data_IF_934874618394
#
_entry.id   IF_934874618394
#
_cell.length_a   1.000
_cell.length_b   1.000
_cell.length_c   1.000
_cell.angle_alpha   90.00
_cell.angle_beta   90.00
_cell.angle_gamma   90.00
#
_symmetry.space_group_name_H-M   'P 1'
#
loop_
_entity.id
_entity.type
_entity.pdbx_description
1 polymer ?
#
# COMPACT_ATOMS: atom_id res chain seq x y z
N UNK A 1 42.72 -41.35 6.57
CA UNK A 1 43.07 -39.94 5.78
C UNK A 1 41.36 -39.36 6.32
N UNK A 2 41.85 -38.45 7.48
CA UNK A 2 40.79 -37.59 8.08
C UNK A 2 41.54 -35.87 7.73
N UNK A 3 41.17 -35.49 6.99
CA UNK A 3 41.52 -33.83 7.17
C UNK A 3 40.41 -33.12 7.41
N UNK A 4 40.49 -32.52 8.44
CA UNK A 4 39.58 -31.28 8.95
C UNK A 4 40.40 -30.12 9.72
N UNK A 5 40.51 -29.21 8.88
CA UNK A 5 40.87 -27.76 9.15
C UNK A 5 40.28 -27.54 10.79
N UNK A 6 41.54 -27.34 11.78
CA UNK A 6 40.56 -26.64 13.09
C UNK A 6 40.71 -24.74 12.76
N UNK A 7 39.30 -24.89 13.00
CA UNK A 7 38.78 -23.41 12.94
C UNK A 7 38.69 -22.79 14.38
N UNK A 8 39.69 -22.17 15.14
CA UNK A 8 39.62 -21.52 15.88
C UNK A 8 39.25 -20.06 15.62
N UNK A 9 38.30 -20.11 15.10
CA UNK A 9 37.17 -18.79 15.68
C UNK A 9 36.43 -18.86 17.11
N UNK A 10 36.66 -17.54 17.68
CA UNK A 10 35.92 -17.78 19.08
C UNK A 10 34.12 -16.99 18.47
N UNK A 11 33.10 -18.23 18.98
CA UNK A 11 32.05 -17.17 19.00
C UNK A 11 31.59 -15.86 19.28
N UNK A 12 30.88 -14.89 18.28
CA UNK A 12 30.60 -14.12 18.22
C UNK A 12 29.74 -13.55 20.05
N UNK A 13 30.79 -12.50 20.57
CA UNK A 13 30.54 -12.46 21.80
C UNK A 13 31.05 -12.29 23.20
N UNK A 14 32.75 -13.18 22.85
CA UNK A 14 33.56 -13.65 23.93
C UNK A 14 34.19 -12.18 24.38
N UNK A 15 34.49 -11.70 25.42
CA UNK A 15 34.67 -10.41 25.84
C UNK A 15 36.24 -10.81 25.99
N UNK A 16 37.15 -11.37 25.55
CA UNK A 16 38.43 -11.82 25.70
C UNK A 16 39.39 -11.37 24.69
N UNK A 17 39.12 -10.09 24.53
CA UNK A 17 39.85 -9.54 23.13
C UNK A 17 39.57 -7.85 22.92
N UNK A 18 40.17 -7.22 23.61
CA UNK A 18 39.90 -5.28 23.17
C UNK A 18 40.95 -5.44 22.50
N UNK A 19 40.88 -5.22 20.92
CA UNK A 19 41.09 -5.07 19.96
C UNK A 19 40.34 -3.43 20.32
N UNK A 20 40.94 -2.73 20.47
CA UNK A 20 40.90 -1.17 20.12
C UNK A 20 40.74 -0.91 18.97
N UNK A 21 39.75 -1.05 18.01
CA UNK A 21 39.24 -0.35 17.09
C UNK A 21 38.97 1.00 17.46
N UNK A 22 39.87 2.10 16.60
CA UNK A 22 39.48 3.43 16.89
C UNK A 22 38.83 3.89 15.61
N UNK A 23 37.07 3.20 15.77
CA UNK A 23 36.10 3.76 15.14
C UNK A 23 35.97 5.23 16.15
N UNK A 24 36.22 6.01 15.54
CA UNK A 24 36.38 7.09 16.45
C UNK A 24 34.60 7.49 16.95
N UNK A 25 34.22 7.72 17.94
CA UNK A 25 33.04 7.73 18.56
C UNK A 25 31.99 8.33 17.65
N UNK A 26 32.38 9.48 17.67
CA UNK A 26 31.10 10.47 16.32
C UNK A 26 30.95 10.12 15.31
N UNK A 27 32.06 8.79 14.74
CA UNK A 27 31.21 7.93 13.60
C UNK A 27 30.48 7.01 13.68
N UNK A 28 30.60 6.08 14.78
CA UNK A 28 29.41 5.22 15.16
C UNK A 28 28.32 6.00 15.71
N UNK A 29 28.31 6.95 16.09
CA UNK A 29 27.01 8.02 16.53
C UNK A 29 26.33 8.19 15.43
N UNK A 30 27.12 8.79 14.09
CA UNK A 30 26.58 9.08 12.85
C UNK A 30 26.04 8.02 12.21
N UNK A 31 26.57 6.72 12.45
CA UNK A 31 25.99 5.02 11.96
C UNK A 31 24.92 4.80 12.44
N UNK A 32 24.62 5.23 13.94
CA UNK A 32 23.52 4.72 14.77
C UNK A 32 22.52 5.67 14.44
N UNK A 33 23.00 7.17 14.24
CA UNK A 33 21.69 7.73 13.93
C UNK A 33 21.18 7.64 12.71
N UNK A 34 22.40 7.21 11.38
CA UNK A 34 21.35 7.07 10.37
C UNK A 34 21.15 6.12 9.96
N UNK A 35 20.99 4.96 10.70
CA UNK A 35 20.18 3.47 10.51
C UNK A 35 18.89 4.18 11.39
N UNK A 36 19.03 4.28 12.75
CA UNK A 36 17.92 5.21 13.71
C UNK A 36 16.96 5.97 12.96
N UNK A 37 17.39 7.11 11.69
CA UNK A 37 16.51 8.57 11.11
C UNK A 37 16.20 6.98 9.94
N UNK A 38 17.01 5.92 9.29
CA UNK A 38 15.86 5.09 8.42
C UNK A 38 15.11 4.24 8.48
N UNK A 39 15.12 3.61 9.83
CA UNK A 39 13.95 3.24 10.29
C UNK A 39 12.86 3.57 10.98
N UNK A 40 13.04 4.79 11.56
CA UNK A 40 12.30 6.11 12.01
C UNK A 40 11.44 6.54 10.97
N UNK A 41 11.92 6.72 9.81
CA UNK A 41 11.34 6.96 8.57
C UNK A 41 10.35 6.20 7.70
N UNK A 42 10.83 4.86 8.16
CA UNK A 42 10.06 3.38 7.65
C UNK A 42 9.05 3.67 8.62
N UNK A 43 8.95 3.50 9.91
CA UNK A 43 8.06 3.50 10.98
C UNK A 43 7.14 4.86 11.48
N UNK A 44 7.24 5.81 10.47
CA UNK A 44 5.80 6.62 10.77
C UNK A 44 4.62 6.12 10.12
N UNK A 45 3.72 5.31 11.23
CA UNK A 45 2.80 4.82 10.65
C UNK A 45 1.87 5.88 9.61
N UNK A 46 0.72 5.05 8.50
CA UNK A 46 0.76 5.97 7.42
C UNK A 46 -0.23 6.67 8.28
N UNK A 47 -0.68 8.00 7.98
CA UNK A 47 -1.92 8.70 8.65
C UNK A 47 -3.19 7.91 8.11
N UNK A 48 -4.21 7.65 9.03
CA UNK A 48 -4.93 7.00 9.25
C UNK A 48 -6.37 7.23 8.50
N UNK A 49 -6.64 8.28 8.15
CA UNK A 49 -7.19 8.82 7.29
C UNK A 49 -6.95 8.94 5.89
N UNK A 50 -5.43 8.68 5.81
CA UNK A 50 -4.97 8.37 4.24
C UNK A 50 -5.11 6.92 3.73
N UNK A 51 -4.59 6.03 5.12
CA UNK A 51 -4.88 4.17 5.01
C UNK A 51 -6.59 4.42 4.79
N UNK A 52 -7.44 4.90 5.57
CA UNK A 52 -8.92 4.95 5.62
C UNK A 52 -9.14 5.01 3.75
N UNK A 53 -8.86 6.04 3.01
CA UNK A 53 -9.40 6.35 1.92
C UNK A 53 -8.79 5.30 0.86
N UNK A 54 -7.31 5.27 1.27
CA UNK A 54 -6.84 4.35 0.50
C UNK A 54 -7.19 2.63 -0.06
N UNK A 55 -7.95 2.34 1.54
CA UNK A 55 -8.69 1.52 1.52
C UNK A 55 -10.03 1.40 0.59
N UNK A 56 -10.54 2.77 0.60
CA UNK A 56 -11.87 2.73 -0.34
C UNK A 56 -11.47 2.84 -2.00
N UNK A 57 -10.22 3.25 -2.08
CA UNK A 57 -10.00 3.09 -3.31
C UNK A 57 -10.28 2.01 -4.48
N UNK A 58 -10.72 2.35 -5.77
CA UNK A 58 -11.24 1.25 -6.80
C UNK A 58 -10.17 0.50 -7.28
N UNK A 59 -10.80 -0.59 -7.49
CA UNK A 59 -10.08 -2.07 -8.32
C UNK A 59 -10.86 -1.89 -8.88
N UNK A 60 -10.30 -1.86 -10.80
CA UNK A 60 -10.83 -1.91 -11.96
C UNK A 60 -10.76 -2.83 -12.59
N UNK A 61 -11.10 -3.60 -13.63
CA UNK A 61 -11.18 -5.14 -13.88
C UNK A 61 -11.70 -5.04 -15.11
N UNK A 62 -11.34 -5.09 -16.42
CA UNK A 62 -11.57 -5.31 -17.63
C UNK A 62 -11.43 -6.31 -18.36
N UNK A 63 -12.37 -7.32 -18.28
CA UNK A 63 -12.29 -9.01 -18.69
C UNK A 63 -12.77 -8.43 -20.71
N UNK A 64 -12.20 -9.03 -21.29
CA UNK A 64 -12.36 -9.56 -22.55
C UNK A 64 -12.41 -10.98 -23.09
N UNK A 65 -12.94 -11.56 -23.37
CA UNK A 65 -12.82 -13.33 -23.67
C UNK A 65 -13.98 -13.61 -25.23
N UNK A 66 -13.46 -14.45 -26.14
CA UNK A 66 -14.36 -14.98 -27.14
C UNK A 66 -15.34 -16.17 -26.68
N UNK A 67 -15.45 -16.44 -25.41
CA UNK A 67 -16.45 -17.28 -24.17
C UNK A 67 -17.74 -16.73 -24.73
N UNK A 68 -18.87 -17.28 -24.66
CA UNK A 68 -20.11 -17.02 -24.72
C UNK A 68 -20.41 -16.93 -23.71
N UNK A 69 -20.80 -16.22 -22.23
CA UNK A 69 -21.47 -15.81 -21.29
C UNK A 69 -22.51 -15.96 -21.12
N UNK A 70 -23.48 -17.41 -20.77
CA UNK A 70 -25.14 -17.11 -20.91
C UNK A 70 -25.45 -16.00 -19.34
N UNK A 71 -24.87 -16.66 -18.09
CA UNK A 71 -25.39 -15.83 -17.27
C UNK A 71 -24.67 -15.00 -16.63
N UNK A 72 -24.26 -13.43 -17.21
CA UNK A 72 -23.35 -12.75 -16.93
C UNK A 72 -23.06 -11.83 -15.52
N UNK A 73 -24.47 -11.50 -14.68
CA UNK A 73 -24.68 -11.15 -13.95
C UNK A 73 -23.95 -11.95 -12.39
N UNK A 74 -24.55 -13.54 -12.71
CA UNK A 74 -23.89 -14.24 -11.34
C UNK A 74 -22.63 -14.46 -11.86
N UNK A 75 -21.71 -14.59 -13.04
CA UNK A 75 -20.40 -14.36 -13.36
C UNK A 75 -19.46 -13.05 -12.74
N UNK A 76 -19.90 -12.06 -13.01
CA UNK A 76 -19.64 -10.66 -12.69
C UNK A 76 -19.79 -10.30 -10.95
N UNK A 77 -20.83 -10.78 -10.47
CA UNK A 77 -21.17 -10.99 -9.18
C UNK A 77 -19.73 -12.12 -8.74
N UNK A 78 -19.40 -12.55 -9.22
CA UNK A 78 -18.21 -14.50 -8.33
C UNK A 78 -17.27 -13.78 -8.69
N UNK A 79 -16.96 -13.10 -9.71
CA UNK A 79 -16.05 -12.44 -10.17
C UNK A 79 -14.95 -11.20 -8.88
N UNK A 80 -16.69 -10.17 -9.01
CA UNK A 80 -16.09 -8.90 -7.88
C UNK A 80 -16.21 -9.51 -6.62
N UNK A 81 -16.65 -10.87 -6.10
CA UNK A 81 -16.47 -10.79 -4.72
C UNK A 81 -14.81 -11.66 -4.69
N UNK A 82 -14.31 -12.11 -5.83
CA UNK A 82 -13.15 -12.89 -5.74
C UNK A 82 -12.34 -11.66 -5.64
N UNK A 83 -12.23 -10.92 -6.57
CA UNK A 83 -11.27 -9.77 -6.46
C UNK A 83 -10.85 -8.88 -5.66
N UNK A 84 -12.74 -8.09 -4.85
CA UNK A 84 -12.91 -7.97 -3.14
C UNK A 84 -12.02 -8.85 -2.03
N UNK A 85 -11.97 -9.93 -2.12
CA UNK A 85 -11.65 -10.54 -1.20
C UNK A 85 -9.81 -10.97 -1.52
N UNK A 86 -9.22 -10.57 -2.63
CA UNK A 86 -7.95 -10.57 -3.23
C UNK A 86 -7.24 -9.25 -2.48
N UNK A 87 -7.78 -8.01 -3.02
CA UNK A 87 -7.49 -6.88 -3.08
C UNK A 87 -8.01 -6.44 -1.57
N UNK A 88 -8.50 -7.13 -0.42
CA UNK A 88 -8.76 -6.53 0.74
C UNK A 88 -9.79 -5.54 0.62
N UNK A 89 -10.67 -4.96 -0.70
CA UNK A 89 -11.50 -4.26 -0.74
C UNK A 89 -12.94 -4.07 -0.31
N UNK A 90 -13.41 -3.54 -0.08
CA UNK A 90 -15.15 -3.86 0.34
C UNK A 90 -15.62 -4.05 -1.30
N UNK A 91 -16.71 -4.69 -1.40
CA UNK A 91 -17.16 -4.69 -2.81
C UNK A 91 -18.10 -3.67 -3.90
N UNK A 92 -18.01 -2.31 -3.06
CA UNK A 92 -18.53 -0.93 -3.68
C UNK A 92 -17.32 -0.54 -4.13
N UNK A 93 -16.02 -0.81 -3.97
CA UNK A 93 -14.79 -0.45 -4.54
C UNK A 93 -14.26 -1.25 -5.62
N UNK A 94 -15.10 -2.54 -5.85
CA UNK A 94 -15.00 -3.64 -7.35
C UNK A 94 -15.75 -2.90 -8.38
N UNK A 95 -14.97 -2.09 -9.54
CA UNK A 95 -15.54 -2.50 -11.10
C UNK A 95 -15.51 -3.27 -11.91
N UNK A 96 -15.84 -4.18 -12.57
CA UNK A 96 -16.14 -4.76 -13.59
C UNK A 96 -16.83 -4.22 -14.76
N UNK A 97 -16.07 -4.39 -15.37
CA UNK A 97 -15.98 -4.38 -17.10
C UNK A 97 -15.87 -5.85 -17.90
N UNK A 98 -17.08 -6.27 -18.41
CA UNK A 98 -16.75 -7.77 -19.13
C UNK A 98 -17.15 -7.53 -20.29
N UNK A 99 -17.00 -7.61 -21.49
CA UNK A 99 -16.95 -8.19 -23.24
C UNK A 99 -16.69 -9.49 -23.16
N UNK A 100 -17.79 -10.12 -23.41
CA UNK A 100 -17.47 -11.57 -24.10
C UNK A 100 -18.27 -12.03 -25.35
N UNK A 101 -17.84 -12.87 -25.68
CA UNK A 101 -18.41 -13.31 -27.58
C UNK A 101 -17.47 -12.87 -28.21
N UNK A 102 -16.52 -12.35 -28.13
CA UNK A 102 -15.71 -10.48 -28.98
C UNK A 102 -15.21 -12.12 -29.79
N UNK A 103 -14.33 -11.68 -31.30
CA UNK A 103 -13.69 -11.80 -31.97
C UNK A 103 -12.33 -12.12 -31.48
N UNK A 104 -11.48 -13.18 -30.95
CA UNK A 104 -10.37 -13.30 -30.39
C UNK A 104 -9.52 -14.13 -31.04
N UNK A 105 -8.12 -13.98 -31.45
CA UNK A 105 -6.75 -15.17 -31.56
C UNK A 105 -5.97 -14.73 -30.76
N UNK A 106 -5.53 -15.60 -30.16
CA UNK A 106 -4.44 -15.94 -29.11
C UNK A 106 -3.73 -17.00 -29.35
N UNK A 107 -2.50 -16.79 -29.84
CA UNK A 107 -1.18 -17.39 -30.04
C UNK A 107 -1.37 -18.45 -31.17
N UNK A 108 -2.16 -17.92 -32.29
CA UNK A 108 -2.56 -18.43 -33.67
C UNK A 108 -3.60 -19.50 -33.57
N UNK A 109 -4.42 -19.45 -32.65
CA UNK A 109 -6.24 -20.23 -32.52
C UNK A 109 -6.97 -19.36 -31.52
N UNK A 110 -8.18 -19.52 -32.52
CA UNK A 110 -9.63 -18.95 -32.06
C UNK A 110 -10.18 -20.11 -30.63
N UNK A 111 -9.86 -20.95 -30.30
CA UNK A 111 -9.80 -21.34 -28.72
C UNK A 111 -10.03 -20.60 -27.94
N UNK A 112 -10.79 -21.17 -26.70
CA UNK A 112 -11.47 -20.34 -25.71
C UNK A 112 -9.71 -19.40 -25.18
N UNK A 113 -9.91 -18.07 -24.87
CA UNK A 113 -9.07 -17.12 -24.68
C UNK A 113 -9.67 -15.76 -23.81
N UNK A 114 -8.90 -15.11 -22.85
CA UNK A 114 -9.10 -14.22 -22.84
C UNK A 114 -8.10 -12.84 -22.40
N UNK A 115 -8.44 -11.55 -22.45
CA UNK A 115 -7.03 -11.03 -21.76
C UNK A 115 -8.42 -9.87 -20.64
N UNK A 116 -7.44 -9.57 -19.98
CA UNK A 116 -7.82 -9.53 -18.72
C UNK A 116 -6.25 -7.95 -17.97
N UNK A 117 -7.27 -6.77 -17.80
CA UNK A 117 -6.40 -5.59 -17.54
C UNK A 117 -6.74 -5.23 -15.72
N UNK A 118 -6.15 -5.29 -14.79
CA UNK A 118 -6.27 -4.81 -13.46
C UNK A 118 -5.93 -3.63 -13.16
N UNK A 119 -7.05 -2.24 -13.00
CA UNK A 119 -6.39 -0.98 -12.59
C UNK A 119 -6.44 -0.91 -11.35
N UNK A 120 -5.60 -0.48 -10.57
CA UNK A 120 -5.28 -0.28 -9.17
C UNK A 120 -4.51 0.94 -8.37
N UNK A 121 -4.31 1.47 -7.13
CA UNK A 121 -3.23 2.36 -6.89
C UNK A 121 -2.09 1.29 -6.58
N UNK A 122 -1.03 2.20 -7.01
CA UNK A 122 0.38 1.40 -7.21
C UNK A 122 0.94 0.35 -5.87
N UNK A 123 0.16 0.51 -4.99
CA UNK A 123 0.44 -0.10 -3.83
C UNK A 123 0.21 -1.53 -3.54
N UNK A 124 -1.00 -2.01 -4.69
CA UNK A 124 -1.83 -3.25 -4.78
C UNK A 124 -1.59 -3.68 -6.21
N UNK A 125 -0.39 -3.63 -6.95
CA UNK A 125 0.06 -3.56 -8.10
C UNK A 125 1.67 -3.90 -8.15
N UNK A 126 2.05 -4.74 -6.91
CA UNK A 126 3.69 -4.39 -6.33
C UNK A 126 3.84 -6.27 -7.38
N UNK A 127 4.97 -6.18 -7.52
CA UNK A 127 5.62 -7.33 -8.55
C UNK A 127 5.16 -8.96 -7.73
N UNK A 128 5.53 -8.58 -6.72
CA UNK A 128 4.96 -9.48 -6.07
C UNK A 128 3.68 -10.58 -5.54
N UNK A 129 2.68 -9.08 -5.29
CA UNK A 129 1.50 -9.06 -5.25
C UNK A 129 0.66 -9.49 -6.54
N UNK A 130 1.26 -9.41 -7.82
CA UNK A 130 0.73 -9.10 -9.07
C UNK A 130 1.42 -10.87 -9.67
N UNK A 131 2.03 -11.39 -8.55
CA UNK A 131 2.66 -13.05 -9.32
C UNK A 131 1.55 -13.61 -8.71
N UNK A 132 1.28 -13.42 -7.30
CA UNK A 132 0.26 -14.33 -6.75
C UNK A 132 -1.15 -14.11 -7.18
N UNK A 133 -1.63 -12.57 -7.25
CA UNK A 133 -3.28 -12.14 -8.19
C UNK A 133 -3.16 -12.68 -9.08
N UNK A 134 -2.21 -12.63 -10.32
CA UNK A 134 -1.97 -13.54 -11.87
C UNK A 134 -2.58 -14.91 -11.63
N UNK A 135 -2.05 -16.25 -10.53
CA UNK A 135 -1.98 -16.94 -10.53
C UNK A 135 -3.38 -17.65 -10.36
N UNK A 136 -4.12 -16.87 -8.95
CA UNK A 136 -4.69 -16.87 -8.25
C UNK A 136 -6.34 -16.36 -9.12
N UNK A 137 -6.49 -15.38 -9.74
CA UNK A 137 -7.61 -14.75 -10.68
C UNK A 137 -7.66 -16.02 -11.74
N UNK A 138 -6.52 -16.36 -12.26
CA UNK A 138 -6.19 -17.19 -13.55
C UNK A 138 -7.24 -18.26 -13.13
N UNK A 139 -6.41 -19.08 -12.06
CA UNK A 139 -7.76 -20.68 -11.83
C UNK A 139 -8.48 -20.19 -11.25
N UNK A 140 -9.26 -19.05 -11.04
CA UNK A 140 -10.72 -18.90 -10.53
C UNK A 140 -11.50 -18.41 -12.41
N UNK A 141 -10.92 -17.82 -13.06
CA UNK A 141 -11.67 -18.04 -14.71
C UNK A 141 -11.21 -19.24 -15.17
N UNK A 142 -10.62 -19.89 -15.18
CA UNK A 142 -10.29 -21.40 -15.60
C UNK A 142 -11.16 -22.37 -14.84
N UNK A 143 -11.70 -22.43 -13.56
CA UNK A 143 -12.70 -22.89 -13.00
C UNK A 143 -13.96 -22.52 -13.42
N UNK A 144 -14.51 -20.97 -13.83
CA UNK A 144 -16.03 -20.48 -14.26
C UNK A 144 -16.16 -20.36 -15.62
N UNK A 145 -15.24 -20.16 -16.61
CA UNK A 145 -15.69 -19.61 -17.84
C UNK A 145 -14.75 -21.17 -18.82
N UNK A 146 -13.68 -21.85 -17.60
CA UNK A 146 -12.97 -23.26 -18.32
C UNK A 146 -11.60 -22.86 -19.50
N UNK A 147 -11.36 -21.31 -19.18
CA UNK A 147 -9.87 -21.04 -20.17
C UNK A 147 -9.21 -20.94 -19.64
N UNK A 148 -7.76 -22.31 -19.61
CA UNK A 148 -6.89 -22.22 -19.38
C UNK A 148 -5.46 -21.46 -18.94
N UNK A 149 -5.37 -21.01 -17.93
CA UNK A 149 -3.81 -20.27 -17.74
C UNK A 149 -3.35 -19.67 -18.62
N UNK A 150 -2.75 -20.60 -19.69
CA UNK A 150 -1.69 -20.33 -20.95
C UNK A 150 -2.45 -19.73 -22.04
N UNK A 151 -3.96 -19.65 -21.74
CA UNK A 151 -4.46 -18.75 -22.50
C UNK A 151 -5.35 -17.53 -22.37
N UNK A 152 -4.82 -16.86 -21.19
CA UNK A 152 -5.05 -15.57 -20.51
C UNK A 152 -4.04 -15.16 -20.28
N UNK A 153 -4.05 -13.88 -20.92
CA UNK A 153 -3.39 -12.39 -20.56
C UNK A 153 -3.42 -11.63 -19.23
N UNK A 154 -2.57 -11.62 -18.94
CA UNK A 154 -3.12 -10.45 -17.28
C UNK A 154 -2.16 -9.19 -17.23
N UNK A 155 -2.91 -7.92 -17.31
CA UNK A 155 -1.72 -6.86 -17.31
C UNK A 155 -2.26 -6.39 -16.15
N UNK A 156 -1.27 -5.62 -14.88
CA UNK A 156 -1.51 -4.92 -14.09
C UNK A 156 -1.13 -3.33 -14.15
N UNK A 157 -2.03 -2.31 -13.85
CA UNK A 157 -2.16 -1.06 -14.23
C UNK A 157 -2.17 0.07 -13.20
N UNK A 158 -0.89 0.18 -12.72
CA UNK A 158 -0.83 1.42 -11.66
C UNK A 158 -1.50 2.86 -12.22
N UNK A 159 -2.49 2.99 -11.18
CA UNK A 159 -2.99 4.09 -11.23
C UNK A 159 -3.00 4.83 -9.92
N UNK A 160 -2.33 5.79 -10.04
CA UNK A 160 -1.93 6.90 -9.62
C UNK A 160 -2.83 7.74 -8.38
N UNK A 161 -2.80 8.17 -7.24
CA UNK A 161 -4.18 8.58 -6.58
C UNK A 161 -4.60 9.96 -7.12
N UNK A 162 -3.70 10.87 -7.90
CA UNK A 162 -3.90 12.01 -8.41
C UNK A 162 -5.09 11.93 -9.49
N UNK A 163 -4.73 10.56 -10.48
CA UNK A 163 -5.45 10.20 -11.80
C UNK A 163 -6.35 9.20 -11.73
N UNK A 164 -6.62 8.91 -10.38
CA UNK A 164 -8.44 8.26 -10.28
C UNK A 164 -9.00 9.30 -9.68
N UNK A 165 -10.33 9.52 -10.35
CA UNK A 165 -11.14 9.92 -9.31
C UNK A 165 -12.87 9.30 -9.19
N UNK A 166 -13.22 9.33 -8.03
CA UNK A 166 -14.55 9.01 -7.97
C UNK A 166 -15.67 10.03 -6.98
N UNK A 167 -17.05 10.16 -7.87
CA UNK A 167 -17.79 11.35 -6.77
C UNK A 167 -17.27 12.89 -7.28
N UNK A 168 -16.72 12.97 -8.23
CA UNK A 168 -15.91 14.35 -9.00
C UNK A 168 -14.80 14.91 -8.42
N UNK A 169 -14.28 13.88 -7.07
CA UNK A 169 -13.14 14.13 -6.68
C UNK A 169 -12.06 12.90 -6.92
N UNK A 170 -11.01 13.04 -6.80
CA UNK A 170 -9.63 12.47 -7.04
C UNK A 170 -9.14 12.17 -6.34
N UNK A 171 -8.42 10.90 -5.52
CA UNK A 171 -8.18 10.45 -4.20
C UNK A 171 -7.30 11.27 -3.73
N UNK A 172 -6.36 11.71 -4.42
CA UNK A 172 -5.26 12.93 -3.62
C UNK A 172 -6.00 13.94 -3.85
N UNK A 173 -6.85 14.38 -4.05
CA UNK A 173 -8.20 15.06 -3.65
C UNK A 173 -8.64 15.26 -1.96
N UNK A 174 -9.20 14.50 -2.30
CA UNK A 174 -9.64 13.50 -0.89
C UNK A 174 -8.95 13.49 0.32
N UNK A 175 -7.67 13.35 -0.24
CA UNK A 175 -6.68 12.79 1.37
C UNK A 175 -6.18 13.76 1.61
N UNK A 176 -5.92 15.10 0.70
CA UNK A 176 -5.53 16.40 1.00
C UNK A 176 -6.59 17.37 2.02
N UNK A 177 -7.54 16.89 1.54
CA UNK A 177 -8.62 18.08 1.85
C UNK A 177 -8.98 17.38 3.25
N UNK A 178 -9.22 16.22 3.70
CA UNK A 178 -9.33 15.66 4.80
C UNK A 178 -8.43 15.76 5.89
N UNK A 179 -7.08 15.40 5.38
CA UNK A 179 -6.25 16.27 6.26
C UNK A 179 -5.79 17.67 6.65
N UNK A 180 -6.40 18.32 5.21
CA UNK A 180 -6.18 19.52 6.47
C UNK A 180 -7.57 20.11 7.26
N UNK A 181 -8.16 19.56 7.02
CA UNK A 181 -9.73 19.35 7.89
C UNK A 181 -9.52 18.94 9.39
N UNK A 182 -8.76 18.48 9.63
CA UNK A 182 -8.36 17.58 11.37
C UNK A 182 -6.37 18.27 11.54
N UNK A 183 -6.17 19.50 10.48
CA UNK A 183 -5.67 20.41 11.21
C UNK A 183 -5.81 21.70 11.81
N UNK A 184 -7.35 21.69 11.46
CA UNK A 184 -8.20 22.86 12.21
C UNK A 184 -9.03 22.35 13.52
N UNK A 185 -9.07 21.14 13.25
CA UNK A 185 -9.90 20.73 14.77
C UNK A 185 -8.97 20.39 16.00
N UNK A 186 -8.31 20.66 15.89
CA UNK A 186 -6.70 20.58 17.20
C UNK A 186 -7.46 22.00 17.85
N UNK A 187 -8.28 21.20 19.19
CA UNK A 187 -8.36 22.33 20.05
C UNK A 187 -7.19 23.10 20.49
N UNK A 188 -7.32 24.54 20.36
CA UNK A 188 -6.53 25.99 20.50
C UNK A 188 -6.45 25.49 22.25
N UNK A 189 -5.04 24.88 22.27
CA UNK A 189 -4.51 24.89 23.95
C UNK A 189 -4.49 25.87 24.65
N UNK A 190 -5.58 26.05 25.40
CA UNK A 190 -5.77 27.60 26.07
C UNK A 190 -4.33 27.80 26.30
N UNK A 191 -4.03 29.02 26.17
CA UNK A 191 -2.79 30.11 26.64
C UNK A 191 -3.61 30.66 27.75
N UNK A 192 -3.01 30.11 28.92
CA UNK A 192 -3.24 30.50 30.05
C UNK A 192 -3.02 32.18 30.09
N UNK A 193 -3.88 33.21 29.98
CA UNK A 193 -3.94 34.41 30.60
C UNK A 193 -2.93 34.75 31.74
N UNK A 194 -1.77 34.93 31.40
CA UNK A 194 -1.21 35.35 33.03
C UNK A 194 -1.55 36.88 32.74
N UNK A 195 -2.34 36.18 34.62
CA UNK A 195 -3.01 37.77 35.52
C UNK A 195 -1.64 38.37 35.88
N UNK A 196 -2.51 39.80 35.19
CA UNK A 196 -1.80 40.97 35.67
C UNK A 196 -1.61 41.12 37.34
N UNK A 197 -0.23 41.18 37.76
CA UNK A 197 -0.29 42.13 38.98
C UNK A 197 0.32 43.25 38.94
N UNK A 198 -0.71 43.80 39.02
CA UNK A 198 -0.79 45.47 39.34
C UNK A 198 -0.44 45.35 41.00
N UNK A 199 0.89 45.83 41.28
CA UNK A 199 1.24 46.62 42.59
C UNK A 199 0.83 47.67 42.78
N UNK A 200 0.22 48.13 43.37
CA UNK A 200 -0.21 49.69 44.40
C UNK A 200 0.44 49.61 45.22
N UNK A 201 1.30 51.07 44.80
CA UNK A 201 2.48 51.74 45.34
C UNK A 201 1.64 52.65 46.02
N UNK A 202 1.52 52.56 47.55
CA UNK A 202 1.87 53.47 48.41
C UNK A 202 2.69 54.20 48.79
N UNK A 203 2.96 55.91 48.71
CA UNK A 203 3.90 56.26 49.05
C UNK A 203 3.43 57.77 49.95
N UNK A 204 4.20 56.74 51.17
CA UNK A 204 4.11 58.04 52.54
C UNK A 204 5.14 58.92 52.58
N UNK A 205 5.08 60.03 52.20
CA UNK A 205 5.99 61.03 52.74
C UNK A 205 5.55 61.45 53.48
N UNK A 206 6.40 61.49 55.04
CA UNK A 206 6.65 62.18 56.21
C UNK A 206 7.87 63.54 55.84
N UNK A 207 7.38 64.35 56.72
CA UNK A 207 8.15 65.78 56.79
C UNK A 207 7.95 66.85 55.59
#
# INVERSE_FOLDING_TARGET
NKMMRNIDRPPPGDPTGSRRSQVHPELSKKRSAYFESEFAASNRDPDPVKARIQNEAIVMADLRTNVIIKDEFSFITDLSYNLSNRYQRPISSIVINLNHGCCMMFGGSFDPAYTLTIHALPCLVQPTTNKRNAALIQKHIQETLGVMASRGYVRFVATPEENVAVGGRTIAAEINETGNAMVDDKPAEARKSAKSNRRIGVKVSSS
#
